data_IF_425115796383
#
_entry.id   IF_425115796383
#
_cell.length_a   1.000
_cell.length_b   1.000
_cell.length_c   1.000
_cell.angle_alpha   90.00
_cell.angle_beta   90.00
_cell.angle_gamma   90.00
#
_symmetry.space_group_name_H-M   'P 1'
#
loop_
_entity.id
_entity.type
_entity.pdbx_description
1 polymer ?
#
# COMPACT_ATOMS: atom_id res chain seq x y z
N UNK A 1 -47.81 50.78 19.53
CA UNK A 1 -46.94 49.74 18.22
C UNK A 1 -45.45 50.50 18.03
N UNK A 2 -44.65 49.93 18.81
CA UNK A 2 -43.58 50.60 19.07
C UNK A 2 -42.23 50.14 17.70
N UNK A 3 -42.08 51.50 16.97
CA UNK A 3 -41.16 51.10 15.86
C UNK A 3 -39.48 50.71 16.14
N UNK A 4 -39.10 49.94 15.47
CA UNK A 4 -37.05 49.47 15.91
C UNK A 4 -36.39 50.71 15.53
N UNK A 5 -35.04 50.20 16.17
CA UNK A 5 -33.96 51.33 15.69
C UNK A 5 -33.51 50.93 14.48
N UNK A 6 -32.72 51.32 14.14
CA UNK A 6 -31.80 51.05 12.79
C UNK A 6 -30.52 50.49 12.79
N UNK A 7 -29.97 50.01 11.98
CA UNK A 7 -27.95 49.46 11.78
C UNK A 7 -28.55 48.55 10.37
N UNK A 8 -27.81 49.70 9.16
CA UNK A 8 -27.62 49.21 7.96
C UNK A 8 -25.79 48.70 8.38
N UNK A 9 -25.54 46.93 8.91
CA UNK A 9 -24.35 46.57 8.50
C UNK A 9 -24.04 46.32 7.07
N UNK A 10 -23.30 47.43 6.86
CA UNK A 10 -22.40 46.97 5.71
C UNK A 10 -21.10 45.79 6.07
N UNK A 11 -21.63 44.86 5.63
CA UNK A 11 -20.57 43.61 5.83
C UNK A 11 -19.77 44.42 4.37
N UNK A 12 -18.86 44.76 5.01
CA UNK A 12 -17.35 44.69 4.21
C UNK A 12 -17.07 43.09 3.66
N UNK A 13 -17.01 42.42 2.42
CA UNK A 13 -16.22 41.73 2.29
C UNK A 13 -14.81 41.64 2.23
N UNK A 14 -13.90 41.55 3.48
CA UNK A 14 -12.55 40.56 2.99
C UNK A 14 -12.27 39.52 2.18
N UNK A 15 -12.07 39.85 0.71
CA UNK A 15 -10.91 39.16 -0.02
C UNK A 15 -9.69 38.88 0.41
N UNK A 16 -9.23 38.12 1.07
CA UNK A 16 -7.96 38.09 1.06
C UNK A 16 -7.26 36.84 0.30
N UNK A 17 -5.63 37.52 -0.88
CA UNK A 17 -5.61 36.88 -1.92
C UNK A 17 -4.46 35.95 -1.91
N UNK A 18 -4.91 34.61 -1.55
CA UNK A 18 -4.14 33.73 -1.09
C UNK A 18 -2.91 33.87 -2.12
N UNK A 19 -1.84 33.61 -1.74
CA UNK A 19 -0.48 33.78 -2.80
C UNK A 19 -0.47 32.22 -2.70
N UNK A 20 -1.10 31.71 -4.31
CA UNK A 20 -1.08 31.15 -4.75
C UNK A 20 0.50 30.54 -5.63
N UNK A 21 1.47 30.53 -5.15
CA UNK A 21 2.78 30.16 -5.37
C UNK A 21 2.28 28.95 -6.58
N UNK A 22 1.98 29.03 -7.80
CA UNK A 22 2.45 27.98 -8.74
C UNK A 22 3.69 28.29 -9.37
N UNK A 23 4.05 26.76 -8.51
CA UNK A 23 5.32 25.97 -9.11
C UNK A 23 4.70 25.73 -10.02
N UNK A 24 5.40 26.49 -11.88
CA UNK A 24 5.46 25.94 -12.71
C UNK A 24 6.67 25.26 -12.81
N UNK A 25 5.89 23.48 -12.88
CA UNK A 25 6.75 22.43 -14.01
C UNK A 25 6.72 23.19 -15.56
N UNK A 26 8.09 23.54 -15.96
CA UNK A 26 8.10 23.68 -17.43
C UNK A 26 7.96 22.55 -18.00
N UNK A 27 6.61 22.25 -18.89
CA UNK A 27 6.51 21.00 -19.49
C UNK A 27 6.40 21.88 -21.04
N UNK A 28 7.56 21.45 -21.84
CA UNK A 28 7.13 20.91 -23.43
C UNK A 28 5.98 20.37 -23.69
N UNK A 29 5.12 20.93 -24.35
CA UNK A 29 3.94 20.50 -24.82
C UNK A 29 3.76 19.04 -25.33
N UNK A 30 3.02 18.00 -25.00
CA UNK A 30 2.84 17.32 -25.84
C UNK A 30 1.13 17.10 -25.28
N UNK A 31 0.40 17.80 -26.39
CA UNK A 31 -1.33 17.98 -26.36
C UNK A 31 -1.96 17.32 -25.46
N UNK A 32 -3.02 17.87 -24.26
CA UNK A 32 -3.55 17.99 -23.73
C UNK A 32 -4.35 16.38 -23.81
N UNK A 33 -4.93 16.30 -25.24
CA UNK A 33 -5.84 15.27 -25.89
C UNK A 33 -4.42 13.97 -25.88
N UNK A 34 -3.05 13.49 -26.08
CA UNK A 34 -2.31 12.74 -26.02
C UNK A 34 -2.31 12.16 -24.52
N UNK A 35 -2.14 13.09 -23.52
CA UNK A 35 -1.94 12.83 -21.84
C UNK A 35 -3.21 11.77 -21.50
N UNK A 36 -4.50 12.57 -22.10
CA UNK A 36 -5.84 11.82 -21.86
C UNK A 36 -5.90 10.88 -22.90
N UNK A 37 -5.63 11.04 -24.00
CA UNK A 37 -5.56 9.23 -24.51
C UNK A 37 -4.58 8.33 -23.42
N UNK A 38 -3.66 8.43 -23.10
CA UNK A 38 -2.42 7.62 -22.83
C UNK A 38 -2.89 7.05 -21.18
N UNK A 39 -3.96 8.05 -20.19
CA UNK A 39 -4.60 7.63 -19.23
C UNK A 39 -5.64 6.74 -19.55
N UNK A 40 -6.56 7.28 -20.44
CA UNK A 40 -7.54 6.02 -20.84
C UNK A 40 -7.23 4.82 -21.38
N UNK A 41 -6.00 4.78 -21.98
CA UNK A 41 -5.46 3.55 -22.31
C UNK A 41 -4.86 2.87 -21.17
N UNK A 42 -4.17 3.41 -20.16
CA UNK A 42 -3.76 3.08 -19.20
C UNK A 42 -4.47 2.22 -18.57
N UNK A 43 -5.98 2.99 -18.23
CA UNK A 43 -7.34 3.42 -17.42
C UNK A 43 -7.50 2.02 -18.08
N UNK A 44 -7.79 1.42 -19.57
CA UNK A 44 -8.46 0.48 -20.42
C UNK A 44 -8.14 -0.50 -19.85
N UNK A 45 -6.36 -0.95 -20.06
CA UNK A 45 -5.86 -1.80 -20.15
C UNK A 45 -5.49 -2.18 -18.63
N UNK A 46 -6.00 -0.96 -17.40
CA UNK A 46 -5.76 -1.79 -16.57
C UNK A 46 -7.29 -1.88 -15.55
N UNK A 47 -8.14 -1.62 -16.54
CA UNK A 47 -9.17 -2.48 -16.65
C UNK A 47 -9.81 -4.04 -16.77
N UNK A 48 -8.89 -4.17 -17.78
CA UNK A 48 -8.79 -5.37 -18.72
C UNK A 48 -8.39 -6.57 -18.03
N UNK A 49 -7.08 -5.48 -17.72
CA UNK A 49 -6.27 -6.30 -16.60
C UNK A 49 -7.09 -7.13 -15.55
N UNK A 50 -7.78 -5.63 -14.60
CA UNK A 50 -8.65 -6.21 -13.56
C UNK A 50 -9.69 -7.21 -13.54
N UNK A 51 -10.36 -6.93 -14.95
CA UNK A 51 -11.51 -8.22 -15.17
C UNK A 51 -10.92 -9.06 -15.32
N UNK A 52 -9.50 -9.67 -16.06
CA UNK A 52 -9.03 -10.74 -16.71
C UNK A 52 -8.35 -11.47 -15.15
N UNK A 53 -7.84 -10.69 -14.00
CA UNK A 53 -7.45 -11.28 -12.90
C UNK A 53 -9.25 -11.60 -11.78
N UNK A 54 -9.83 -10.69 -11.66
CA UNK A 54 -11.40 -11.00 -11.61
C UNK A 54 -11.85 -11.98 -12.11
N UNK A 55 -12.08 -12.38 -13.36
CA UNK A 55 -12.37 -13.65 -14.11
C UNK A 55 -11.81 -15.16 -13.95
N UNK A 56 -10.34 -14.63 -13.71
CA UNK A 56 -9.62 -15.55 -13.11
C UNK A 56 -9.55 -16.11 -11.61
N UNK A 57 -9.76 -15.03 -10.77
CA UNK A 57 -10.38 -15.34 -9.08
C UNK A 57 -11.95 -16.23 -9.50
N UNK A 58 -12.50 -15.61 -9.96
CA UNK A 58 -13.95 -16.19 -10.48
C UNK A 58 -13.86 -17.41 -10.67
N UNK A 59 -12.81 -17.83 -11.85
CA UNK A 59 -12.46 -19.07 -11.89
C UNK A 59 -12.12 -19.88 -11.23
N UNK A 60 -11.43 -19.53 -10.11
CA UNK A 60 -10.40 -20.47 -9.07
C UNK A 60 -11.70 -20.47 -8.04
N UNK A 61 -12.42 -19.59 -7.36
CA UNK A 61 -12.90 -19.63 -6.42
C UNK A 61 -14.71 -19.72 -6.74
N UNK A 62 -14.83 -19.34 -7.73
CA UNK A 62 -16.26 -19.87 -7.96
C UNK A 62 -16.32 -21.10 -7.67
N UNK A 63 -16.43 -22.53 -8.07
CA UNK A 63 -16.67 -23.81 -7.65
C UNK A 63 -16.94 -24.13 -6.05
N UNK A 64 -15.37 -23.38 -5.90
CA UNK A 64 -15.40 -24.27 -4.66
C UNK A 64 -15.89 -22.46 -3.58
N UNK A 65 -16.20 -21.55 -3.96
CA UNK A 65 -16.72 -20.51 -2.77
C UNK A 65 -18.75 -21.20 -3.05
N UNK A 66 -19.03 -21.15 -4.25
CA UNK A 66 -20.55 -21.87 -4.41
C UNK A 66 -20.61 -22.87 -3.96
N UNK A 67 -19.72 -24.02 -3.54
CA UNK A 67 -20.08 -25.07 -2.75
C UNK A 67 -20.20 -24.81 -1.17
N UNK A 68 -18.98 -24.24 -0.93
CA UNK A 68 -18.39 -23.73 0.16
C UNK A 68 -19.81 -22.51 1.30
N UNK A 69 -20.17 -21.60 -0.20
CA UNK A 69 -21.40 -20.57 0.17
C UNK A 69 -22.94 -21.42 0.32
N UNK A 70 -22.77 -22.69 0.17
CA UNK A 70 -24.20 -23.33 -0.28
C UNK A 70 -23.94 -24.32 1.16
N UNK A 71 -23.13 -24.78 1.63
CA UNK A 71 -22.13 -25.95 2.64
C UNK A 71 -22.85 -24.81 3.64
N UNK A 72 -22.08 -23.58 4.13
CA UNK A 72 -22.48 -22.79 5.20
C UNK A 72 -23.51 -21.95 5.49
N UNK A 73 -24.54 -22.28 4.70
CA UNK A 73 -26.02 -21.76 4.77
C UNK A 73 -26.43 -20.43 5.02
N UNK A 74 -26.98 -20.57 6.42
CA UNK A 74 -27.32 -19.48 7.16
C UNK A 74 -26.07 -18.34 7.62
N UNK A 75 -25.06 -18.97 8.09
CA UNK A 75 -23.65 -18.33 8.29
C UNK A 75 -23.13 -17.64 7.71
N UNK A 76 -23.15 -17.60 6.28
CA UNK A 76 -22.99 -16.88 5.38
C UNK A 76 -22.31 -15.76 5.75
N UNK A 77 -23.66 -14.61 5.89
CA UNK A 77 -23.71 -13.33 6.66
C UNK A 77 -23.14 -13.15 7.47
N UNK A 78 -22.66 -13.75 8.65
CA UNK A 78 -21.81 -13.52 9.85
C UNK A 78 -20.58 -13.69 9.34
N UNK A 79 -19.66 -14.84 8.50
CA UNK A 79 -18.82 -14.93 8.13
C UNK A 79 -17.73 -13.75 7.15
N UNK A 80 -18.94 -13.17 5.86
CA UNK A 80 -18.82 -11.86 5.34
C UNK A 80 -18.49 -10.79 6.04
N UNK A 81 -19.42 -10.55 6.66
CA UNK A 81 -19.13 -9.45 7.90
C UNK A 81 -17.64 -10.02 8.56
N UNK A 82 -17.26 -10.59 9.56
CA UNK A 82 -16.48 -10.74 10.20
C UNK A 82 -15.52 -10.94 9.16
N UNK A 83 -14.56 -11.34 8.15
CA UNK A 83 -13.92 -11.48 7.16
C UNK A 83 -13.82 -9.68 6.62
N UNK A 84 -15.17 -9.02 6.27
CA UNK A 84 -15.13 -7.25 5.98
C UNK A 84 -14.25 -6.74 7.13
N UNK A 85 -14.87 -7.08 8.36
CA UNK A 85 -13.69 -6.28 9.83
C UNK A 85 -12.59 -6.69 9.39
N UNK A 86 -11.96 -7.99 9.31
CA UNK A 86 -10.78 -8.42 9.58
C UNK A 86 -10.03 -7.65 8.52
N UNK A 87 -10.90 -7.75 7.46
CA UNK A 87 -10.06 -7.04 6.39
C UNK A 87 -9.53 -5.45 6.65
N UNK A 88 -10.82 -4.61 7.23
CA UNK A 88 -10.55 -3.39 7.69
C UNK A 88 -9.16 -3.33 8.60
N UNK A 89 -9.41 -4.44 10.04
CA UNK A 89 -8.75 -4.29 10.75
C UNK A 89 -7.07 -4.28 10.19
N UNK A 90 -6.64 -5.31 9.08
CA UNK A 90 -5.68 -5.79 8.64
C UNK A 90 -5.42 -4.64 7.51
N UNK A 91 -6.02 -3.71 7.38
CA UNK A 91 -5.75 -2.39 6.43
C UNK A 91 -5.15 -1.35 7.45
N UNK A 92 -5.67 -1.25 8.80
CA UNK A 92 -5.06 0.04 9.42
C UNK A 92 -3.43 -0.40 9.91
N UNK A 93 -3.52 -1.94 10.40
CA UNK A 93 -2.36 -2.68 10.44
C UNK A 93 -1.18 -2.26 9.79
N UNK A 94 -1.81 -2.54 8.36
CA UNK A 94 -0.69 -1.96 7.18
C UNK A 94 -0.22 -0.76 7.10
N UNK A 95 -0.94 0.28 7.30
CA UNK A 95 -0.77 1.60 7.62
C UNK A 95 0.16 1.88 8.87
N UNK A 96 -0.34 1.47 9.94
CA UNK A 96 0.14 1.77 10.73
C UNK A 96 1.72 0.88 11.54
N UNK A 97 1.64 -0.17 10.59
CA UNK A 97 2.93 -0.96 10.85
C UNK A 97 4.18 -0.53 9.38
N UNK A 98 4.29 0.61 8.69
CA UNK A 98 4.54 0.51 7.82
C UNK A 98 5.08 -0.34 7.02
N UNK A 99 4.03 -1.57 6.10
CA UNK A 99 4.05 -2.54 5.83
C UNK A 99 4.33 -1.87 4.46
N UNK A 100 3.92 -0.64 3.58
CA UNK A 100 3.96 -0.10 2.43
C UNK A 100 5.61 -0.05 2.06
N UNK A 101 5.86 -0.37 0.47
CA UNK A 101 6.86 -0.51 0.40
C UNK A 101 8.20 1.37 0.92
N UNK A 102 9.16 1.46 1.20
CA UNK A 102 10.00 2.39 1.16
C UNK A 102 10.29 2.94 0.14
N UNK A 103 10.65 3.94 0.34
CA UNK A 103 11.13 5.02 -0.61
C UNK A 103 12.88 4.72 -1.05
N UNK A 104 13.04 4.68 -2.73
CA UNK A 104 14.13 4.04 -3.12
C UNK A 104 15.51 4.92 -2.44
N UNK A 105 15.19 5.89 -2.09
CA UNK A 105 15.96 6.96 -1.68
C UNK A 105 16.30 6.09 0.01
N UNK A 106 15.24 5.95 0.99
CA UNK A 106 15.38 5.38 2.23
C UNK A 106 16.72 3.67 2.12
N UNK A 107 15.74 3.33 1.22
CA UNK A 107 16.30 1.52 0.86
C UNK A 107 17.94 2.08 0.63
N UNK A 108 18.47 2.92 -0.31
CA UNK A 108 19.82 3.27 -0.62
C UNK A 108 20.70 3.71 0.71
N UNK A 109 20.07 4.56 1.75
CA UNK A 109 20.48 5.53 2.97
C UNK A 109 20.34 4.00 4.17
N UNK A 110 19.57 3.07 3.95
CA UNK A 110 19.44 2.03 5.11
C UNK A 110 20.72 1.10 4.38
N UNK A 111 21.10 0.98 3.48
CA UNK A 111 22.17 0.34 2.94
C UNK A 111 23.24 0.35 3.09
N UNK A 112 23.83 2.24 2.85
CA UNK A 112 24.77 2.22 3.61
C UNK A 112 25.22 3.06 4.51
N UNK A 113 24.35 2.62 5.31
CA UNK A 113 24.49 2.77 6.81
C UNK A 113 24.96 1.62 7.36
N UNK A 114 24.15 0.30 6.61
CA UNK A 114 24.53 -0.96 7.35
C UNK A 114 25.68 -1.29 6.93
N UNK A 115 26.46 -1.17 6.08
CA UNK A 115 27.39 -1.33 5.43
C UNK A 115 28.59 -0.75 5.72
N UNK A 116 28.57 0.74 6.26
CA UNK A 116 29.60 1.37 6.94
C UNK A 116 29.39 0.61 8.52
N UNK A 117 28.44 0.11 9.20
CA UNK A 117 28.80 -0.33 10.44
C UNK A 117 28.92 -1.97 10.12
N UNK A 118 28.72 -2.55 9.08
CA UNK A 118 29.47 -3.93 9.29
C UNK A 118 30.66 -3.99 8.82
N UNK A 119 31.54 -2.80 8.05
CA UNK A 119 32.48 -2.78 7.49
C UNK A 119 33.73 -2.14 8.99
N UNK A 120 32.61 -1.86 10.02
CA UNK A 120 33.90 -1.21 10.89
C UNK A 120 33.92 -1.92 12.02
N UNK A 121 35.25 -2.99 12.45
CA UNK A 121 35.83 -3.72 13.30
C UNK A 121 34.74 -3.35 14.80
N UNK A 122 34.95 -1.89 15.23
CA UNK A 122 34.60 -1.96 16.68
C UNK A 122 32.80 -2.00 16.61
N UNK A 123 32.64 -1.55 15.72
CA UNK A 123 31.14 -1.88 15.81
C UNK A 123 30.55 -3.23 15.86
N UNK A 124 30.98 -4.11 15.38
CA UNK A 124 30.84 -5.78 15.65
C UNK A 124 31.12 -6.20 16.52
N UNK A 125 32.25 -6.04 17.83
CA UNK A 125 32.53 -5.93 18.88
C UNK A 125 31.58 -4.92 19.71
N UNK A 126 31.00 -4.67 19.63
CA UNK A 126 30.43 -3.53 20.34
C UNK A 126 28.98 -4.84 20.01
N UNK A 127 28.49 -5.24 19.10
CA UNK A 127 27.44 -6.32 19.06
C UNK A 127 27.50 -7.32 19.74
N UNK A 128 28.82 -7.85 19.62
CA UNK A 128 29.03 -8.91 20.48
C UNK A 128 29.17 -8.51 22.18
N UNK A 129 29.72 -7.61 22.44
CA UNK A 129 29.54 -7.55 23.90
C UNK A 129 28.41 -6.74 24.30
N UNK A 130 27.80 -5.97 23.73
CA UNK A 130 26.04 -5.90 23.99
C UNK A 130 25.04 -6.63 23.97
N UNK A 131 25.08 -7.55 23.79
CA UNK A 131 24.53 -9.50 24.10
C UNK A 131 23.13 -9.15 22.89
N UNK A 132 23.34 -8.05 21.59
CA UNK A 132 22.25 -8.31 20.87
C UNK A 132 22.16 -9.38 19.68
N UNK A 133 23.66 -9.88 19.50
CA UNK A 133 23.74 -11.06 18.13
C UNK A 133 22.33 -12.06 17.95
N UNK A 134 21.71 -12.27 19.19
CA UNK A 134 20.50 -12.89 19.43
C UNK A 134 19.11 -12.24 18.49
N UNK A 135 19.52 -11.21 18.85
CA UNK A 135 18.58 -10.11 17.79
C UNK A 135 18.68 -9.71 16.35
N UNK A 136 20.14 -9.63 16.03
CA UNK A 136 20.45 -10.13 14.71
C UNK A 136 20.06 -10.71 14.78
N UNK A 137 19.89 -12.24 14.81
CA UNK A 137 19.80 -13.47 14.23
C UNK A 137 18.46 -13.51 14.01
N UNK A 138 17.89 -13.35 15.02
CA UNK A 138 16.13 -13.14 15.07
C UNK A 138 15.84 -12.89 13.77
N UNK A 139 16.09 -11.03 13.64
CA UNK A 139 15.84 -10.66 12.24
C UNK A 139 15.99 -11.42 11.01
N UNK A 140 17.45 -11.89 11.17
CA UNK A 140 17.85 -12.33 9.66
C UNK A 140 16.96 -13.28 9.50
N UNK A 141 16.14 -14.46 10.74
CA UNK A 141 16.05 -15.26 10.32
C UNK A 141 14.16 -14.93 9.54
N UNK A 142 13.72 -13.70 10.26
CA UNK A 142 12.43 -13.31 9.92
C UNK A 142 12.77 -12.65 8.11
N UNK A 143 13.71 -11.64 8.27
CA UNK A 143 14.37 -11.76 6.56
C UNK A 143 14.13 -12.90 5.53
N UNK A 144 14.65 -13.78 5.88
CA UNK A 144 14.60 -15.13 5.58
C UNK A 144 13.48 -15.66 4.97
N UNK A 145 12.28 -15.84 5.89
CA UNK A 145 11.62 -16.13 6.04
C UNK A 145 10.53 -15.36 4.91
N UNK A 146 10.76 -13.91 4.92
CA UNK A 146 9.80 -12.79 3.72
C UNK A 146 10.55 -13.15 2.19
N UNK A 147 11.95 -13.35 2.22
CA UNK A 147 12.44 -13.31 1.07
C UNK A 147 12.04 -15.11 0.94
N UNK A 148 11.38 -16.23 1.48
CA UNK A 148 10.86 -17.55 0.60
C UNK A 148 9.23 -17.40 0.40
N UNK A 149 9.01 -16.16 1.45
CA UNK A 149 7.33 -15.96 0.91
C UNK A 149 7.49 -15.34 -0.72
N UNK A 150 8.60 -14.17 -0.77
CA UNK A 150 8.68 -14.04 -2.30
C UNK A 150 8.84 -14.99 -3.34
N UNK A 151 9.94 -16.01 -3.25
CA UNK A 151 10.18 -16.82 -4.25
C UNK A 151 8.32 -18.03 -4.60
N UNK A 152 7.71 -18.18 -3.30
CA UNK A 152 6.10 -18.83 -3.35
C UNK A 152 5.27 -17.94 -3.97
N UNK A 153 5.59 -16.50 -4.14
CA UNK A 153 4.90 -15.64 -4.75
C UNK A 153 5.28 -16.00 -6.62
N UNK A 154 6.90 -15.60 -6.26
CA UNK A 154 7.43 -15.72 -7.94
C UNK A 154 7.08 -17.02 -8.72
N UNK A 155 7.19 -18.30 -8.20
CA UNK A 155 6.98 -19.79 -8.63
C UNK A 155 5.27 -19.76 -8.38
N UNK A 156 4.52 -19.08 -8.11
CA UNK A 156 3.35 -19.40 -8.03
C UNK A 156 2.75 -20.59 -7.29
N UNK A 157 3.56 -21.53 -6.58
CA UNK A 157 3.46 -22.95 -5.74
C UNK A 157 3.78 -22.57 -4.36
N UNK A 158 3.39 -23.40 -3.74
CA UNK A 158 3.63 -22.85 -1.86
C UNK A 158 4.64 -24.44 -2.26
N UNK A 159 4.60 -25.62 -2.71
CA UNK A 159 5.25 -26.56 -2.33
C UNK A 159 6.39 -26.92 -3.64
N UNK A 160 7.87 -27.31 -3.44
CA UNK A 160 8.19 -27.59 -4.81
C UNK A 160 8.06 -26.46 -6.16
N UNK A 161 8.68 -27.20 -7.54
CA UNK A 161 8.04 -26.74 -8.43
C UNK A 161 7.57 -27.56 -9.22
N UNK A 162 6.21 -27.11 -10.13
CA UNK A 162 5.27 -28.05 -10.78
C UNK A 162 6.27 -28.65 -11.68
N UNK A 163 7.01 -29.66 -11.52
CA UNK A 163 7.82 -30.61 -12.58
C UNK A 163 6.61 -31.54 -13.32
N UNK A 164 6.21 -31.17 -14.57
CA UNK A 164 5.32 -31.38 -15.55
C UNK A 164 5.94 -31.96 -16.60
#
# INVERSE_FOLDING_TARGET
>A
MRSALPSTLLRQSVRRPALRTQRRFASSSPTQEAAQKKAQDALANAQVGAEKLLASVKKILGPVGEKAGQLLGSYKEPLVYNAAVAREVVKQIYHAERLSPPSLATVREAYAELWSQVSNPAALRQLVQSGQLAQVGIYGLQAYGIFKIGEIIGRRSLVGYKIQ
#
